data_IF_057105083743
#
_entry.id   IF_057105083743
#
_cell.length_a   1.000
_cell.length_b   1.000
_cell.length_c   1.000
_cell.angle_alpha   90.00
_cell.angle_beta   90.00
_cell.angle_gamma   90.00
#
_symmetry.space_group_name_H-M   'P 1'
#
loop_
_entity.id
_entity.type
_entity.pdbx_description
1 polymer ?
#
# COMPACT_ATOMS: atom_id res chain seq x y z
N UNK A 1 24.15 26.90 31.44
CA UNK A 1 24.69 26.97 30.43
C UNK A 1 26.05 25.79 30.37
N UNK A 2 27.29 27.08 30.55
CA UNK A 2 28.07 25.92 30.51
C UNK A 2 28.49 24.72 31.44
N UNK A 3 28.02 25.01 32.79
CA UNK A 3 27.92 22.94 33.65
C UNK A 3 27.70 22.53 33.08
N UNK A 4 26.22 22.60 32.15
CA UNK A 4 25.16 21.58 31.47
C UNK A 4 26.04 20.42 30.52
N UNK A 5 26.93 21.49 29.66
CA UNK A 5 27.67 20.84 28.54
C UNK A 5 28.83 20.31 29.17
N UNK A 6 29.99 21.04 29.98
CA UNK A 6 31.02 20.09 30.54
C UNK A 6 30.46 18.62 30.96
N UNK A 7 28.97 18.50 32.07
CA UNK A 7 28.96 17.34 32.76
C UNK A 7 28.56 16.43 31.36
N UNK A 8 27.76 17.03 30.69
CA UNK A 8 26.96 15.75 29.71
C UNK A 8 28.49 15.46 28.96
N UNK A 9 29.35 15.80 28.56
CA UNK A 9 30.80 15.66 27.92
C UNK A 9 31.36 14.75 28.64
N UNK A 10 31.30 14.90 30.05
CA UNK A 10 31.83 14.32 31.17
C UNK A 10 31.51 12.46 30.90
N UNK A 11 29.45 12.98 31.61
CA UNK A 11 29.02 11.52 31.27
C UNK A 11 29.12 10.61 30.08
N UNK A 12 29.55 11.61 28.66
CA UNK A 12 29.52 10.57 27.54
C UNK A 12 30.98 10.13 27.52
N UNK A 13 32.10 10.86 27.53
CA UNK A 13 33.48 10.20 27.69
C UNK A 13 33.58 9.18 28.75
N UNK A 14 32.83 8.92 29.94
CA UNK A 14 32.79 7.88 30.45
C UNK A 14 32.16 6.81 30.61
N UNK A 15 31.31 7.04 29.29
CA UNK A 15 29.98 6.22 29.09
C UNK A 15 29.09 5.30 30.29
N UNK A 16 28.44 6.75 31.17
CA UNK A 16 27.92 6.10 32.21
C UNK A 16 26.11 6.55 32.16
N UNK A 17 25.42 5.86 32.99
CA UNK A 17 24.61 6.22 33.16
C UNK A 17 24.29 7.09 34.01
N UNK A 18 23.50 8.04 34.01
CA UNK A 18 23.61 9.28 34.90
C UNK A 18 21.76 9.91 34.83
N UNK A 19 21.40 10.50 35.82
CA UNK A 19 20.35 10.89 36.18
C UNK A 19 20.02 12.28 37.70
N UNK A 20 20.41 13.03 37.08
CA UNK A 20 20.11 14.37 38.41
C UNK A 20 19.18 15.02 37.56
N UNK A 21 18.87 15.74 38.60
CA UNK A 21 17.45 17.09 38.24
C UNK A 21 18.60 17.88 39.01
N UNK A 22 18.57 19.81 38.13
CA UNK A 22 19.56 20.38 38.05
C UNK A 22 18.68 21.38 37.87
N UNK A 23 18.06 22.43 38.69
CA UNK A 23 17.88 23.73 38.29
C UNK A 23 16.60 23.51 37.64
N UNK A 24 15.69 22.73 38.47
CA UNK A 24 14.36 22.04 37.70
C UNK A 24 14.18 21.25 36.37
N UNK A 25 15.28 21.43 35.58
CA UNK A 25 15.41 20.62 34.59
C UNK A 25 15.96 19.15 35.05
N UNK A 26 16.02 17.78 34.31
CA UNK A 26 16.19 16.75 34.62
C UNK A 26 17.22 16.41 33.44
N UNK A 27 18.33 15.77 33.97
CA UNK A 27 19.54 15.97 32.77
C UNK A 27 20.00 14.17 33.41
N UNK A 28 19.63 13.24 31.91
CA UNK A 28 19.78 11.82 32.50
C UNK A 28 20.40 11.35 30.99
N UNK A 29 21.12 10.26 31.04
CA UNK A 29 21.84 9.67 30.19
C UNK A 29 21.61 7.91 30.56
N UNK A 30 21.16 7.04 29.10
CA UNK A 30 21.18 5.66 29.55
C UNK A 30 22.13 5.12 28.48
N UNK A 31 22.63 3.93 28.73
CA UNK A 31 23.34 2.95 28.01
C UNK A 31 22.39 1.87 27.77
N UNK A 32 22.69 1.91 25.78
CA UNK A 32 21.70 0.50 25.20
C UNK A 32 22.93 0.26 24.09
N UNK A 33 22.45 -1.17 24.39
CA UNK A 33 23.10 -2.03 23.08
C UNK A 33 22.77 -1.47 21.63
N UNK A 34 23.18 -1.98 20.65
CA UNK A 34 22.92 -1.80 19.60
C UNK A 34 20.94 -2.30 18.62
N UNK A 35 21.36 -3.42 19.89
CA UNK A 35 20.18 -4.19 19.83
C UNK A 35 18.96 -3.71 20.12
N UNK A 36 18.84 -2.55 21.17
CA UNK A 36 17.72 -2.41 21.52
C UNK A 36 17.34 -0.86 21.08
N UNK A 37 18.11 -0.60 19.97
CA UNK A 37 17.51 0.72 18.75
C UNK A 37 17.09 0.05 17.66
N UNK A 38 17.56 -1.09 17.25
CA UNK A 38 17.52 -2.43 16.04
C UNK A 38 16.25 -3.07 16.10
N UNK A 39 15.59 -2.98 14.52
CA UNK A 39 14.53 -3.69 14.40
C UNK A 39 14.22 -3.97 13.02
N UNK A 40 13.61 -5.62 12.53
CA UNK A 40 13.20 -5.78 11.75
C UNK A 40 12.03 -4.79 11.25
N UNK A 41 12.33 -4.63 9.81
CA UNK A 41 10.97 -4.18 9.03
C UNK A 41 10.59 -4.88 7.93
N UNK A 42 9.39 -5.71 8.58
CA UNK A 42 8.67 -6.89 8.47
C UNK A 42 7.39 -6.02 7.22
N UNK A 43 7.31 -6.74 6.11
CA UNK A 43 6.21 -6.66 5.09
C UNK A 43 5.00 -7.65 5.86
N UNK A 44 3.95 -7.08 5.77
CA UNK A 44 2.78 -8.09 6.39
C UNK A 44 2.01 -8.44 5.15
N UNK A 45 1.65 -9.35 4.00
CA UNK A 45 0.71 -9.25 3.15
C UNK A 45 -0.42 -10.50 3.29
N UNK A 46 -1.38 -9.70 2.75
CA UNK A 46 -2.47 -10.48 2.48
C UNK A 46 -3.07 -10.79 1.34
N UNK A 47 -4.04 -12.09 1.18
CA UNK A 47 -4.36 -12.39 -0.29
C UNK A 47 -5.54 -11.44 -0.99
N UNK A 48 -5.27 -10.89 -2.21
CA UNK A 48 -6.01 -10.08 -2.85
C UNK A 48 -7.28 -11.11 -3.49
N UNK A 49 -8.15 -10.55 -3.50
CA UNK A 49 -9.63 -10.75 -3.50
C UNK A 49 -10.55 -10.18 -4.36
N UNK A 50 -10.75 -10.43 -5.50
CA UNK A 50 -11.35 -9.83 -6.89
C UNK A 50 -12.53 -10.87 -7.55
N UNK A 51 -13.77 -10.37 -7.45
CA UNK A 51 -15.01 -9.97 -8.38
C UNK A 51 -14.55 -9.48 -9.74
N UNK A 52 -15.09 -10.45 -10.71
CA UNK A 52 -14.99 -9.92 -11.62
C UNK A 52 -15.94 -10.21 -12.73
N UNK A 53 -16.34 -8.82 -13.87
CA UNK A 53 -17.89 -8.98 -14.81
C UNK A 53 -17.48 -7.96 -15.68
N UNK A 54 -17.87 -8.21 -17.18
CA UNK A 54 -18.07 -8.23 -18.54
C UNK A 54 -19.05 -6.89 -18.41
N UNK A 55 -18.95 -5.57 -17.69
CA UNK A 55 -19.72 -4.53 -18.13
C UNK A 55 -19.36 -3.36 -18.88
N UNK A 56 -20.22 -2.51 -19.65
CA UNK A 56 -20.04 -1.70 -20.54
C UNK A 56 -19.15 -0.40 -19.94
N UNK A 57 -19.20 0.53 -18.98
CA UNK A 57 -18.76 1.08 -18.30
C UNK A 57 -16.87 0.85 -18.31
N UNK A 58 -16.94 -0.89 -17.78
CA UNK A 58 -16.03 -1.25 -17.33
C UNK A 58 -14.82 -1.51 -18.22
N UNK A 59 -15.54 -2.04 -19.25
CA UNK A 59 -14.83 -2.40 -20.97
C UNK A 59 -14.57 -1.26 -21.32
N UNK A 60 -15.80 0.07 -20.76
CA UNK A 60 -15.25 1.79 -21.70
C UNK A 60 -13.86 2.35 -21.11
N UNK A 61 -13.35 2.00 -20.16
CA UNK A 61 -12.44 2.09 -20.07
C UNK A 61 -10.76 1.71 -19.95
N UNK A 62 -11.11 1.07 -20.92
CA UNK A 62 -10.09 0.34 -21.71
C UNK A 62 -9.59 1.34 -22.93
N UNK A 63 -10.44 2.12 -23.28
CA UNK A 63 -10.22 3.38 -24.46
C UNK A 63 -9.21 4.10 -24.29
N UNK A 64 -8.78 4.67 -22.93
CA UNK A 64 -7.80 5.80 -22.33
C UNK A 64 -6.97 5.01 -21.51
N UNK A 65 -6.22 5.90 -21.85
CA UNK A 65 -4.28 5.62 -20.74
C UNK A 65 -4.80 6.88 -19.63
N UNK A 66 -4.85 5.93 -18.43
CA UNK A 66 -5.26 6.77 -17.25
C UNK A 66 -4.94 8.23 -16.91
N UNK A 67 -3.61 8.31 -17.38
CA UNK A 67 -3.09 9.83 -16.96
C UNK A 67 -3.44 11.04 -18.21
N UNK A 68 -4.34 10.45 -19.63
CA UNK A 68 -4.48 10.92 -20.51
C UNK A 68 -5.93 10.68 -20.52
N UNK A 69 -6.66 10.34 -19.70
CA UNK A 69 -8.17 10.05 -20.03
C UNK A 69 -8.88 11.47 -20.61
N UNK A 70 -9.15 12.48 -19.86
CA UNK A 70 -9.59 13.24 -20.14
C UNK A 70 -9.79 14.04 -21.53
N UNK A 71 -8.34 14.47 -21.92
CA UNK A 71 -8.28 14.60 -23.63
C UNK A 71 -8.26 13.93 -24.18
N UNK A 72 -8.20 12.57 -24.05
CA UNK A 72 -8.37 11.42 -25.04
C UNK A 72 -10.15 11.32 -25.08
N UNK A 73 -11.07 11.41 -24.14
CA UNK A 73 -12.08 11.40 -24.09
C UNK A 73 -13.04 12.02 -25.13
N UNK A 74 -12.37 13.98 -24.96
CA UNK A 74 -12.95 15.08 -25.72
C UNK A 74 -12.19 14.67 -27.06
N UNK A 75 -10.75 14.02 -27.34
CA UNK A 75 -10.43 13.74 -28.75
C UNK A 75 -11.38 12.64 -29.41
N UNK A 76 -11.56 11.76 -28.56
CA UNK A 76 -12.77 10.84 -29.23
C UNK A 76 -14.32 11.31 -29.54
N UNK A 77 -14.54 12.10 -28.69
CA UNK A 77 -16.22 12.98 -28.94
C UNK A 77 -16.12 13.73 -30.38
N UNK A 78 -14.94 14.48 -30.63
CA UNK A 78 -14.66 15.43 -31.64
C UNK A 78 -14.15 14.42 -33.20
N UNK A 79 -13.33 13.66 -32.68
CA UNK A 79 -12.86 14.03 -33.81
C UNK A 79 -12.91 11.91 -34.10
N UNK A 80 -13.97 11.22 -33.19
CA UNK A 80 -14.00 9.92 -33.67
C UNK A 80 -13.32 9.01 -34.22
N UNK A 81 -13.55 7.96 -35.25
CA UNK A 81 -12.81 6.97 -36.11
C UNK A 81 -11.49 7.28 -36.42
N UNK A 82 -11.57 9.32 -36.76
CA UNK A 82 -9.88 9.75 -37.19
C UNK A 82 -8.89 9.88 -36.16
N UNK A 83 -9.18 9.70 -34.95
CA UNK A 83 -8.54 9.65 -33.47
C UNK A 83 -7.45 8.16 -33.76
N UNK A 84 -8.23 7.51 -34.48
CA UNK A 84 -7.30 5.77 -34.52
C UNK A 84 -6.52 5.64 -36.30
N UNK A 85 -7.40 6.86 -37.06
CA UNK A 85 -6.22 6.85 -38.66
C UNK A 85 -4.95 8.10 -38.66
N UNK A 86 -5.92 9.59 -38.18
CA UNK A 86 -4.94 10.64 -38.79
C UNK A 86 -4.98 11.72 -37.30
N UNK A 87 -5.10 11.41 -36.18
CA UNK A 87 -5.01 12.42 -35.00
C UNK A 87 -4.26 13.39 -35.46
N UNK A 88 -3.15 13.24 -35.90
CA UNK A 88 -1.82 14.57 -36.46
C UNK A 88 -2.65 15.92 -36.89
N UNK A 89 -3.30 15.27 -37.76
CA UNK A 89 -3.44 16.25 -38.68
C UNK A 89 -4.48 17.68 -37.17
N UNK A 90 -5.01 17.12 -36.24
CA UNK A 90 -5.84 18.16 -35.40
C UNK A 90 -4.93 18.48 -34.14
N UNK A 91 -3.93 18.28 -34.35
CA UNK A 91 -2.55 18.83 -33.32
C UNK A 91 -2.56 20.13 -32.55
N UNK A 92 -3.57 21.62 -33.30
CA UNK A 92 -3.13 22.61 -33.32
C UNK A 92 -4.22 22.50 -32.17
N UNK A 93 -5.60 22.17 -32.52
CA UNK A 93 -7.06 22.09 -32.01
C UNK A 93 -6.66 21.76 -30.62
N UNK A 94 -5.96 20.18 -30.89
CA UNK A 94 -6.01 19.73 -29.46
C UNK A 94 -4.97 20.52 -28.44
N UNK A 95 -4.14 21.28 -29.05
CA UNK A 95 -3.52 21.89 -28.06
C UNK A 95 -3.94 23.40 -27.35
N UNK A 96 -4.57 23.70 -28.28
CA UNK A 96 -6.34 24.94 -28.09
C UNK A 96 -6.70 24.37 -27.05
N UNK A 97 -7.35 23.26 -27.06
CA UNK A 97 -8.16 22.58 -26.18
C UNK A 97 -7.48 22.53 -24.74
N UNK A 98 -6.23 21.79 -24.85
CA UNK A 98 -4.98 22.24 -23.74
C UNK A 98 -5.36 23.06 -22.60
N UNK A 99 -4.99 23.96 -23.74
CA UNK A 99 -4.84 25.24 -22.88
C UNK A 99 -6.02 26.27 -22.37
N UNK A 100 -6.61 26.01 -23.11
CA UNK A 100 -8.58 26.61 -22.94
C UNK A 100 -8.99 25.75 -21.71
N UNK A 101 -8.83 24.76 -21.28
CA UNK A 101 -9.01 23.69 -20.42
C UNK A 101 -8.66 23.92 -19.28
N UNK A 102 -6.97 24.37 -18.93
CA UNK A 102 -5.96 24.04 -18.25
C UNK A 102 -5.38 23.21 -17.80
N UNK A 103 -5.38 22.15 -18.75
CA UNK A 103 -4.93 20.87 -18.99
C UNK A 103 -3.39 21.19 -19.15
N UNK A 104 -2.90 20.80 -18.02
CA UNK A 104 -0.98 20.94 -17.95
C UNK A 104 -0.31 19.15 -17.98
N UNK A 105 0.17 19.30 -19.38
CA UNK A 105 0.71 17.76 -20.00
C UNK A 105 2.25 18.37 -20.22
N UNK A 106 3.26 17.16 -20.30
CA UNK A 106 4.32 17.17 -20.12
C UNK A 106 4.92 16.83 -21.60
N UNK A 107 5.67 17.48 -22.32
CA UNK A 107 5.72 16.96 -23.90
C UNK A 107 5.80 15.58 -24.36
N UNK A 108 6.17 14.52 -23.57
CA UNK A 108 5.95 13.17 -23.74
C UNK A 108 4.11 13.03 -24.44
N UNK A 109 3.58 13.55 -23.46
CA UNK A 109 2.05 13.18 -22.82
C UNK A 109 1.07 14.02 -24.42
N UNK A 110 1.91 15.23 -24.39
CA UNK A 110 1.29 15.77 -25.54
C UNK A 110 1.98 15.11 -26.84
N UNK A 111 2.75 14.47 -26.74
CA UNK A 111 3.23 13.79 -28.33
C UNK A 111 2.59 12.38 -28.62
N UNK A 112 2.32 11.61 -26.95
CA UNK A 112 1.84 10.68 -27.56
C UNK A 112 0.48 10.75 -27.60
N UNK A 113 -0.33 11.70 -27.15
CA UNK A 113 -1.76 12.18 -27.71
C UNK A 113 -2.01 12.70 -28.64
N UNK A 114 -1.26 12.90 -29.37
CA UNK A 114 -1.06 13.59 -31.06
C UNK A 114 -0.81 11.79 -31.74
N UNK A 115 -0.70 10.66 -31.61
CA UNK A 115 0.42 9.76 -31.94
C UNK A 115 -0.88 8.99 -31.98
N UNK A 116 -1.06 8.40 -33.16
CA UNK A 116 -1.69 7.14 -34.21
C UNK A 116 -1.60 5.85 -32.90
N UNK A 117 -0.41 5.90 -32.79
CA UNK A 117 0.23 4.26 -31.61
C UNK A 117 -0.32 4.41 -30.23
N UNK A 118 -0.86 5.83 -29.54
CA UNK A 118 -1.35 5.73 -28.23
C UNK A 118 -2.60 4.62 -28.43
N UNK A 119 -3.77 5.05 -29.49
CA UNK A 119 -5.20 5.02 -29.85
C UNK A 119 -5.52 3.67 -30.52
N UNK A 120 -4.36 3.36 -31.01
CA UNK A 120 -4.20 2.03 -31.16
C UNK A 120 -4.08 1.05 -29.99
N UNK A 121 -2.84 1.47 -29.52
CA UNK A 121 -3.19 0.23 -28.33
C UNK A 121 -4.25 0.22 -27.32
N UNK A 122 -5.12 1.32 -27.40
CA UNK A 122 -6.29 1.22 -26.31
C UNK A 122 -7.28 0.77 -27.27
N UNK A 123 -7.27 0.37 -28.27
CA UNK A 123 -8.32 -0.05 -29.46
C UNK A 123 -8.32 -1.97 -28.76
N UNK A 124 -7.38 -1.90 -29.14
CA UNK A 124 -7.60 -3.95 -29.40
C UNK A 124 -7.98 -4.39 -27.95
N UNK A 125 -7.53 -4.10 -26.78
CA UNK A 125 -7.61 -4.09 -25.64
C UNK A 125 -9.50 -4.38 -25.25
N UNK A 126 -9.94 -2.69 -25.77
CA UNK A 126 -11.51 -3.20 -26.12
C UNK A 126 -12.33 -3.65 -26.91
N UNK A 127 -11.77 -3.39 -27.77
CA UNK A 127 -12.71 -5.11 -28.62
C UNK A 127 -12.23 -6.21 -28.68
N UNK A 128 -11.17 -6.67 -28.24
CA UNK A 128 -11.57 -7.66 -27.46
C UNK A 128 -11.74 -8.19 -26.18
N UNK A 129 -12.30 -7.41 -25.42
CA UNK A 129 -13.21 -7.27 -24.06
C UNK A 129 -14.42 -7.38 -24.36
N UNK A 130 -14.54 -6.97 -25.66
CA UNK A 130 -16.04 -6.83 -26.14
C UNK A 130 -16.35 -8.27 -26.56
N UNK A 131 -15.07 -8.85 -27.41
CA UNK A 131 -15.45 -9.90 -27.83
C UNK A 131 -15.96 -11.43 -26.47
N UNK A 132 -14.67 -11.00 -25.48
CA UNK A 132 -15.19 -12.08 -24.40
C UNK A 132 -15.60 -11.62 -23.48
N UNK A 133 -17.25 -10.69 -23.99
CA UNK A 133 -17.86 -10.30 -23.21
C UNK A 133 -19.16 -11.23 -23.69
N UNK A 134 -19.36 -11.27 -25.24
CA UNK A 134 -20.13 -12.12 -26.09
C UNK A 134 -19.98 -13.19 -26.20
N UNK A 135 -18.58 -14.14 -25.79
CA UNK A 135 -18.92 -15.73 -25.79
C UNK A 135 -18.69 -15.95 -23.84
N UNK A 136 -18.04 -15.20 -22.72
CA UNK A 136 -18.21 -15.61 -21.87
C UNK A 136 -19.95 -15.09 -21.65
N UNK A 137 -20.06 -13.92 -21.75
CA UNK A 137 -21.67 -13.24 -20.86
C UNK A 137 -20.95 -12.31 -19.88
N UNK A 138 -22.23 -11.81 -18.89
CA UNK A 138 -22.12 -10.88 -18.63
C UNK A 138 -22.67 -11.56 -16.65
N UNK A 139 -22.31 -12.56 -16.54
CA UNK A 139 -22.67 -12.79 -15.05
C UNK A 139 -21.36 -12.29 -14.26
N UNK A 140 -21.74 -11.70 -12.79
CA UNK A 140 -20.49 -11.88 -12.30
C UNK A 140 -20.29 -12.93 -11.52
N UNK A 141 -18.73 -13.00 -11.86
CA UNK A 141 -18.06 -13.85 -10.92
C UNK A 141 -17.14 -13.65 -9.29
N UNK A 142 -18.06 -14.31 -8.59
CA UNK A 142 -16.89 -14.19 -7.10
C UNK A 142 -15.34 -15.45 -6.96
N UNK A 143 -15.30 -15.96 -8.16
CA UNK A 143 -14.06 -16.53 -7.91
C UNK A 143 -13.20 -15.98 -9.78
N UNK A 144 -11.85 -14.89 -9.28
CA UNK A 144 -11.23 -14.83 -10.69
C UNK A 144 -10.62 -15.52 -11.21
N UNK A 145 -10.46 -16.90 -10.40
CA UNK A 145 -9.56 -17.26 -11.03
C UNK A 145 -10.27 -18.56 -12.12
N UNK A 146 -11.43 -18.84 -11.55
CA UNK A 146 -12.56 -19.49 -12.58
C UNK A 146 -12.20 -18.50 -13.88
N UNK A 147 -12.80 -17.14 -13.58
CA UNK A 147 -13.03 -15.98 -14.47
C UNK A 147 -11.59 -16.18 -15.70
N UNK A 148 -10.36 -15.92 -14.59
CA UNK A 148 -9.25 -15.50 -15.30
C UNK A 148 -9.22 -16.88 -16.42
N UNK A 149 -9.61 -17.70 -16.19
CA UNK A 149 -8.98 -19.52 -16.88
C UNK A 149 -10.28 -19.54 -18.01
N UNK A 150 -11.52 -19.10 -17.74
CA UNK A 150 -12.34 -19.03 -19.36
C UNK A 150 -11.84 -17.77 -19.89
N UNK A 151 -11.19 -16.52 -19.38
CA UNK A 151 -11.18 -15.97 -20.59
C UNK A 151 -9.66 -16.59 -21.52
N UNK A 152 -8.78 -17.06 -20.42
CA UNK A 152 -7.73 -17.72 -21.12
C UNK A 152 -8.09 -19.10 -22.43
N UNK A 153 -9.16 -19.50 -22.15
CA UNK A 153 -9.63 -20.51 -22.80
C UNK A 153 -10.49 -20.12 -23.76
N UNK A 154 -11.18 -19.02 -24.24
CA UNK A 154 -11.81 -18.20 -25.08
C UNK A 154 -11.11 -17.47 -26.12
N UNK A 155 -9.75 -16.94 -25.44
CA UNK A 155 -8.58 -16.36 -26.13
C UNK A 155 -7.76 -18.02 -27.17
N UNK A 156 -7.86 -18.52 -26.64
CA UNK A 156 -7.05 -20.06 -27.12
C UNK A 156 -8.36 -20.46 -28.06
N UNK A 157 -9.54 -20.94 -27.94
CA UNK A 157 -10.31 -21.44 -28.91
C UNK A 157 -10.63 -20.21 -30.15
N UNK A 158 -10.59 -19.17 -29.75
CA UNK A 158 -10.61 -17.91 -30.92
C UNK A 158 -9.09 -17.39 -31.38
N UNK A 159 -8.01 -17.89 -31.47
CA UNK A 159 -6.72 -17.77 -31.66
C UNK A 159 -6.24 -15.95 -31.67
N UNK A 160 -7.10 -15.44 -30.58
CA UNK A 160 -6.32 -14.35 -30.26
C UNK A 160 -5.27 -14.08 -30.04
N UNK A 161 -4.37 -13.22 -30.00
CA UNK A 161 -2.82 -13.16 -29.42
C UNK A 161 -2.65 -11.71 -28.33
N UNK A 162 -2.60 -12.25 -27.49
CA UNK A 162 -2.74 -10.78 -26.66
C UNK A 162 -0.93 -10.55 -26.16
N UNK A 163 -0.17 -9.92 -26.29
CA UNK A 163 0.29 -9.38 -24.71
C UNK A 163 0.15 -9.72 -23.33
N UNK A 164 1.21 -10.22 -22.62
CA UNK A 164 0.84 -10.56 -20.79
C UNK A 164 0.07 -9.03 -20.54
N UNK A 165 0.45 -7.64 -21.17
CA UNK A 165 0.34 -6.59 -20.87
C UNK A 165 -1.17 -5.80 -21.12
N UNK A 166 -1.84 -6.54 -22.72
CA UNK A 166 -2.89 -6.39 -22.90
C UNK A 166 -3.91 -6.98 -22.11
N UNK A 167 -3.40 -8.70 -22.04
CA UNK A 167 -4.32 -9.11 -21.34
C UNK A 167 -4.78 -8.96 -19.36
N UNK A 168 -3.43 -8.65 -18.93
CA UNK A 168 -3.73 -7.58 -17.70
C UNK A 168 -4.51 -6.40 -17.51
N UNK A 169 -4.38 -5.54 -18.62
CA UNK A 169 -4.73 -4.41 -18.42
C UNK A 169 -6.70 -4.79 -18.79
N UNK A 170 -7.32 -5.79 -19.60
CA UNK A 170 -8.47 -5.93 -19.64
C UNK A 170 -8.95 -7.07 -18.28
N UNK A 171 -8.11 -7.97 -17.59
CA UNK A 171 -8.34 -8.60 -16.74
C UNK A 171 -8.50 -7.13 -15.30
N UNK A 172 -7.87 -6.40 -15.21
CA UNK A 172 -7.77 -5.44 -14.33
C UNK A 172 -9.01 -4.33 -14.26
N UNK A 173 -9.56 -4.14 -15.40
CA UNK A 173 -10.52 -2.98 -15.63
C UNK A 173 -11.82 -3.48 -15.38
N UNK A 174 -12.15 -4.71 -16.08
CA UNK A 174 -13.25 -5.67 -15.52
C UNK A 174 -13.28 -6.37 -14.05
N UNK A 175 -12.42 -6.12 -13.59
CA UNK A 175 -12.17 -6.61 -11.80
C UNK A 175 -12.11 -5.56 -10.33
N UNK A 176 -12.81 -6.11 -9.82
CA UNK A 176 -12.72 -4.93 -8.33
C UNK A 176 -12.52 -5.44 -7.21
N UNK A 177 -12.32 -5.38 -5.98
CA UNK A 177 -11.77 -5.84 -4.69
C UNK A 177 -12.97 -6.25 -4.30
N UNK A 178 -13.00 -7.34 -3.52
CA UNK A 178 -14.16 -7.55 -2.55
C UNK A 178 -14.01 -8.85 -1.93
N UNK A 179 -14.03 -8.09 -0.61
CA UNK A 179 -13.96 -8.90 0.71
C UNK A 179 -14.42 -10.14 0.83
N UNK A 180 -15.54 -10.34 -0.05
CA UNK A 180 -16.09 -11.81 0.49
C UNK A 180 -15.93 -12.47 -1.61
N UNK A 181 -15.04 -12.11 -1.79
CA UNK A 181 -14.45 -13.04 -3.04
C UNK A 181 -13.57 -13.95 -2.65
N UNK A 182 -13.31 -14.84 -3.44
CA UNK A 182 -12.04 -16.12 -3.65
C UNK A 182 -10.97 -15.09 -3.77
N UNK A 183 -10.08 -15.74 -3.27
CA UNK A 183 -8.31 -15.52 -2.92
C UNK A 183 -7.80 -15.97 -4.19
N UNK A 184 -7.18 -14.68 -4.93
CA UNK A 184 -6.82 -14.62 -6.16
C UNK A 184 -5.17 -15.75 -6.33
N UNK A 185 -5.39 -16.72 -6.91
CA UNK A 185 -3.69 -18.13 -7.04
C UNK A 185 -3.06 -17.28 -7.46
N UNK A 186 -1.60 -17.25 -7.06
CA UNK A 186 -0.52 -16.23 -8.04
C UNK A 186 0.08 -17.28 -8.61
N UNK A 187 0.20 -18.55 -8.28
CA UNK A 187 1.08 -20.05 -8.53
C UNK A 187 0.72 -21.16 -8.15
N UNK A 188 0.58 -22.29 -8.19
CA UNK A 188 0.15 -23.52 -7.99
C UNK A 188 1.35 -24.16 -7.98
N UNK A 189 2.26 -24.80 -7.57
CA UNK A 189 3.39 -25.41 -7.97
C UNK A 189 3.78 -26.75 -6.59
N UNK A 190 4.52 -27.51 -7.62
CA UNK A 190 5.12 -29.10 -6.64
C UNK A 190 6.56 -28.31 -6.22
N UNK A 191 6.53 -28.73 -5.19
CA UNK A 191 7.82 -28.48 -4.70
C UNK A 191 8.35 -29.93 -4.38
N UNK A 192 9.95 -30.19 -5.01
CA UNK A 192 10.70 -31.73 -4.84
C UNK A 192 11.36 -30.93 -3.06
N UNK A 193 11.36 -32.50 -2.88
CA UNK A 193 11.45 -32.89 -0.93
C UNK A 193 12.81 -32.24 -1.02
N UNK A 194 13.75 -31.96 -1.71
CA UNK A 194 15.19 -31.13 -1.94
C UNK A 194 14.97 -29.95 -1.75
N UNK A 195 14.24 -29.10 -2.23
CA UNK A 195 13.49 -27.65 -2.13
C UNK A 195 12.70 -27.17 -1.40
N UNK A 196 12.02 -28.31 -0.90
CA UNK A 196 11.16 -28.25 0.40
C UNK A 196 12.08 -28.12 1.92
N UNK A 197 13.10 -28.93 1.74
CA UNK A 197 13.89 -29.15 3.10
C UNK A 197 14.40 -27.53 2.44
N UNK A 198 15.08 -27.10 1.53
CA UNK A 198 15.77 -25.84 1.51
C UNK A 198 14.99 -24.28 1.79
N UNK A 199 13.84 -24.47 1.47
CA UNK A 199 12.99 -23.48 1.58
C UNK A 199 12.79 -23.51 3.11
N UNK A 200 12.67 -24.42 3.97
CA UNK A 200 12.51 -24.96 5.80
C UNK A 200 13.32 -24.05 6.28
N UNK A 201 14.39 -24.35 5.80
CA UNK A 201 15.79 -23.93 6.39
C UNK A 201 16.05 -22.64 6.50
N UNK A 202 15.33 -21.97 5.39
CA UNK A 202 15.57 -20.53 4.52
C UNK A 202 14.39 -19.89 5.61
N UNK A 203 13.07 -20.15 5.49
CA UNK A 203 12.31 -19.86 6.93
C UNK A 203 12.56 -19.84 7.84
N UNK A 204 13.28 -20.62 8.26
CA UNK A 204 13.73 -21.44 9.70
C UNK A 204 12.32 -21.86 10.70
N UNK A 205 11.33 -22.66 9.87
CA UNK A 205 10.29 -23.18 10.19
C UNK A 205 9.68 -24.37 10.05
N UNK A 206 9.10 -24.85 10.28
CA UNK A 206 8.41 -26.28 9.95
C UNK A 206 7.27 -26.42 8.87
N UNK A 207 6.91 -27.62 7.94
CA UNK A 207 5.97 -27.58 7.13
C UNK A 207 4.85 -27.11 7.56
N UNK A 208 4.22 -27.63 8.35
CA UNK A 208 3.04 -26.92 8.81
C UNK A 208 2.95 -25.42 9.03
N UNK A 209 4.36 -25.03 9.46
CA UNK A 209 4.10 -23.11 9.25
C UNK A 209 4.16 -22.45 8.20
N UNK A 210 4.41 -23.18 7.02
CA UNK A 210 4.61 -22.63 5.72
C UNK A 210 3.28 -21.84 4.94
N UNK A 211 2.16 -22.17 5.77
CA UNK A 211 1.03 -20.96 5.45
C UNK A 211 1.19 -19.49 6.33
N UNK A 212 1.75 -19.42 6.94
CA UNK A 212 2.52 -18.15 7.61
C UNK A 212 3.72 -17.18 7.00
N UNK A 213 4.24 -17.76 5.86
CA UNK A 213 4.89 -17.35 5.00
C UNK A 213 4.31 -17.57 3.19
N UNK A 214 3.14 -17.96 2.90
CA UNK A 214 2.08 -17.41 2.13
C UNK A 214 2.68 -18.75 1.15
N UNK A 215 2.66 -19.99 1.94
CA UNK A 215 2.78 -21.42 1.02
C UNK A 215 1.62 -22.39 1.88
N UNK A 216 0.46 -22.47 1.24
CA UNK A 216 -0.85 -22.66 1.43
C UNK A 216 -0.62 -24.08 0.93
N UNK A 217 -0.80 -25.62 1.99
CA UNK A 217 -0.35 -26.54 1.34
C UNK A 217 -1.87 -27.31 0.72
N UNK A 218 -1.85 -27.97 -0.39
CA UNK A 218 -2.91 -28.55 -1.05
C UNK A 218 -3.40 -30.42 -0.45
N UNK A 219 -4.57 -30.60 -0.75
CA UNK A 219 -4.67 -32.11 -0.50
C UNK A 219 -3.84 -32.78 -1.44
N UNK A 220 -2.91 -32.40 -2.34
CA UNK A 220 -1.85 -33.22 -3.11
C UNK A 220 -0.55 -33.32 -2.01
N UNK A 221 -0.18 -34.04 -2.53
CA UNK A 221 1.50 -34.26 -2.09
C UNK A 221 2.26 -33.34 -2.43
N UNK A 222 2.85 -32.51 -1.24
CA UNK A 222 4.26 -31.54 -2.02
C UNK A 222 3.65 -30.39 -3.12
N UNK A 223 2.48 -30.08 -2.77
CA UNK A 223 1.81 -29.35 -3.81
C UNK A 223 1.24 -27.80 -3.00
N UNK A 224 1.47 -27.21 -3.31
CA UNK A 224 1.51 -25.58 -2.71
C UNK A 224 1.25 -24.26 -3.25
N UNK A 225 -0.30 -23.51 -2.86
CA UNK A 225 -1.11 -22.17 -3.34
C UNK A 225 0.00 -21.48 -2.58
N UNK A 226 0.13 -20.25 -3.64
CA UNK A 226 1.02 -18.93 -3.43
C UNK A 226 -0.36 -18.35 -3.78
N UNK A 227 -0.73 -17.21 -2.77
CA UNK A 227 -1.40 -16.57 -3.41
C UNK A 227 -1.21 -14.78 -3.66
N UNK A 228 -1.95 -14.12 -4.94
CA UNK A 228 -1.38 -12.93 -4.92
C UNK A 228 -1.49 -12.09 -3.83
N UNK A 229 -0.62 -11.45 -3.60
CA UNK A 229 -0.67 -10.17 -2.35
C UNK A 229 -1.47 -8.97 -3.04
N UNK A 230 -2.20 -8.38 -2.26
CA UNK A 230 -3.12 -7.08 -2.27
C UNK A 230 -2.07 -5.85 -1.57
N UNK A 231 -1.29 -4.87 -2.59
CA UNK A 231 -0.37 -3.83 -2.46
C UNK A 231 -0.93 -2.83 -1.73
N UNK A 232 -2.38 -2.98 -1.95
CA UNK A 232 -3.27 -2.01 -0.97
C UNK A 232 -3.14 -2.15 0.29
N UNK A 233 -3.42 -3.32 0.59
CA UNK A 233 -3.67 -4.02 2.46
C UNK A 233 -2.50 -4.49 2.73
N UNK A 234 -0.92 -4.12 2.24
CA UNK A 234 -0.15 -4.39 2.74
C UNK A 234 0.37 -3.61 3.85
N UNK A 235 0.84 -4.06 5.07
CA UNK A 235 1.07 -3.23 5.92
C UNK A 235 2.98 -3.77 6.39
N UNK A 236 3.00 -2.90 7.29
CA UNK A 236 5.01 -3.31 7.79
C UNK A 236 4.69 -3.20 9.65
N UNK A 237 5.52 -4.06 9.88
CA UNK A 237 5.56 -4.19 11.56
C UNK A 237 7.21 -3.90 11.68
N UNK A 238 7.48 -3.18 13.09
CA UNK A 238 8.75 -2.76 13.57
C UNK A 238 9.27 -4.17 14.32
N UNK A 239 9.56 -5.20 14.27
CA UNK A 239 9.67 -6.06 15.22
C UNK A 239 11.20 -5.84 15.58
N UNK A 240 11.28 -5.71 17.07
CA UNK A 240 12.84 -5.26 17.61
C UNK A 240 13.49 -6.55 17.61
N UNK A 241 14.58 -6.49 17.15
CA UNK A 241 15.33 -7.07 17.06
C UNK A 241 16.16 -8.15 17.89
N UNK A 242 15.74 -8.20 18.98
CA UNK A 242 15.51 -9.29 19.87
C UNK A 242 14.58 -10.29 20.25
N UNK A 243 13.58 -10.17 19.30
CA UNK A 243 12.45 -10.81 19.01
C UNK A 243 12.08 -11.52 17.87
N UNK A 244 12.13 -12.80 18.34
CA UNK A 244 11.95 -13.54 16.79
C UNK A 244 10.47 -13.29 15.88
N UNK A 245 10.73 -13.33 14.70
CA UNK A 245 9.97 -12.38 13.85
C UNK A 245 8.64 -13.51 13.89
N UNK A 246 8.86 -15.03 13.80
CA UNK A 246 7.51 -15.61 13.88
C UNK A 246 6.69 -15.48 15.33
N UNK A 247 7.14 -15.65 16.44
CA UNK A 247 7.05 -15.31 17.40
C UNK A 247 5.99 -13.94 17.36
N UNK A 248 6.34 -12.68 17.00
CA UNK A 248 5.64 -11.51 16.75
C UNK A 248 4.79 -11.61 16.17
N UNK A 249 4.62 -12.82 15.02
CA UNK A 249 3.51 -12.16 13.99
C UNK A 249 2.55 -13.00 14.36
N UNK A 250 2.89 -14.57 15.28
CA UNK A 250 1.74 -15.19 15.79
C UNK A 250 1.07 -14.77 16.90
N UNK A 251 1.73 -13.69 17.57
CA UNK A 251 1.26 -13.03 18.89
C UNK A 251 0.31 -12.13 18.63
N UNK A 252 0.89 -11.10 18.10
CA UNK A 252 0.86 -9.40 17.75
C UNK A 252 -0.29 -9.26 15.63
N UNK A 253 -0.10 -9.99 15.15
CA UNK A 253 -0.36 -10.06 13.88
C UNK A 253 -1.80 -11.03 13.44
N UNK A 254 -1.21 -12.31 13.73
CA UNK A 254 -2.54 -12.66 13.19
C UNK A 254 -3.81 -13.22 14.28
N UNK A 255 -3.87 -13.08 15.21
CA UNK A 255 -4.79 -12.45 15.90
C UNK A 255 -5.90 -11.54 15.47
N UNK A 256 -5.48 -10.96 14.81
CA UNK A 256 -6.38 -9.76 14.22
C UNK A 256 -6.38 -9.99 12.57
N UNK A 257 -5.52 -10.63 11.85
CA UNK A 257 -5.80 -10.89 10.45
C UNK A 257 -5.12 -12.20 10.51
N UNK A 258 -6.24 -12.99 10.14
CA UNK A 258 -6.12 -14.56 10.04
C UNK A 258 -5.63 -15.04 8.97
N UNK A 259 -5.50 -14.55 7.99
CA UNK A 259 -4.74 -14.70 6.28
C UNK A 259 -3.87 -13.76 5.98
N UNK A 260 -3.12 -13.02 7.01
CA UNK A 260 -2.07 -12.62 6.95
C UNK A 260 -1.04 -13.60 6.79
N UNK A 261 0.01 -13.33 6.25
CA UNK A 261 1.64 -13.81 5.93
C UNK A 261 2.52 -12.63 5.75
N UNK A 262 3.76 -13.46 6.36
CA UNK A 262 4.79 -12.49 6.59
C UNK A 262 6.19 -12.96 5.10
N UNK A 263 6.42 -12.01 4.94
CA UNK A 263 6.97 -11.92 3.30
C UNK A 263 8.57 -11.72 4.07
N UNK A 264 9.34 -12.53 4.46
CA UNK A 264 11.07 -12.88 4.88
C UNK A 264 11.79 -11.94 3.70
N UNK A 265 11.71 -12.33 2.48
CA UNK A 265 12.54 -11.73 1.34
C UNK A 265 12.58 -9.99 1.50
N UNK A 266 11.84 -9.65 1.92
CA UNK A 266 11.35 -8.12 1.92
C UNK A 266 11.95 -7.03 2.90
N UNK A 267 12.10 -8.04 4.32
CA UNK A 267 12.70 -7.89 5.36
C UNK A 267 14.20 -6.69 5.28
N UNK A 268 13.83 -5.82 6.20
CA UNK A 268 15.01 -5.03 6.24
C UNK A 268 15.24 -4.48 7.85
N UNK A 269 16.90 -4.26 8.24
CA UNK A 269 17.03 -3.93 9.23
C UNK A 269 17.34 -2.58 9.23
N UNK A 270 16.25 -1.85 10.55
CA UNK A 270 16.46 -0.79 10.35
C UNK A 270 16.95 -0.24 12.07
N UNK A 271 17.15 1.00 12.32
CA UNK A 271 17.40 1.50 13.44
C UNK A 271 16.98 3.14 13.57
N UNK A 272 16.20 2.65 14.84
CA UNK A 272 15.50 4.11 15.52
C UNK A 272 15.91 4.19 17.05
N UNK A 273 16.50 5.29 17.68
CA UNK A 273 15.80 6.07 18.77
C UNK A 273 15.07 6.50 19.36
N UNK A 274 13.69 6.10 20.15
CA UNK A 274 12.93 6.60 20.35
C UNK A 274 13.37 7.00 21.77
N UNK A 275 13.62 8.49 21.72
CA UNK A 275 14.02 9.13 22.96
C UNK A 275 12.80 9.66 23.55
N UNK A 276 11.74 9.69 23.37
CA UNK A 276 10.24 9.64 23.83
C UNK A 276 9.84 8.47 24.97
N UNK A 277 10.31 7.35 24.45
CA UNK A 277 10.55 5.38 24.92
C UNK A 277 10.87 6.01 26.22
N UNK A 278 12.07 6.55 26.22
CA UNK A 278 12.90 6.31 27.48
C UNK A 278 13.39 7.77 28.09
N UNK A 279 12.92 8.51 27.53
CA UNK A 279 13.04 10.15 28.55
C UNK A 279 11.26 10.54 28.77
N UNK A 280 10.38 10.43 27.70
CA UNK A 280 9.60 10.93 28.14
C UNK A 280 8.78 10.64 29.32
N UNK A 281 8.81 11.03 30.21
CA UNK A 281 7.48 11.03 31.47
C UNK A 281 6.01 11.79 31.20
N UNK A 282 4.82 10.66 31.51
CA UNK A 282 3.88 11.11 31.16
C UNK A 282 3.40 12.10 32.31
N UNK A 283 2.65 13.68 32.21
CA UNK A 283 2.38 14.07 33.12
C UNK A 283 1.00 13.62 33.13
N UNK A 284 0.70 13.39 34.21
CA UNK A 284 -1.15 12.65 34.61
C UNK A 284 -1.88 14.63 34.54
N UNK A 285 -3.16 13.97 33.51
CA UNK A 285 -4.04 14.87 32.89
C UNK A 285 -4.57 15.77 34.75
N UNK A 286 -4.43 17.17 34.40
CA UNK A 286 -4.90 17.96 35.91
C UNK A 286 -6.67 17.28 36.27
N UNK A 287 -6.80 16.96 37.30
CA UNK A 287 -8.67 17.40 37.67
C UNK A 287 -9.37 17.74 36.84
N UNK A 288 -10.55 17.86 36.50
CA UNK A 288 -11.76 18.56 35.91
C UNK A 288 -12.09 19.64 36.99
N UNK A 289 -11.61 19.12 37.90
CA UNK A 289 -12.31 20.49 39.71
C UNK A 289 -10.83 21.15 39.61
N UNK A 290 -9.75 20.75 39.17
CA UNK A 290 -8.56 21.73 39.47
C UNK A 290 -8.64 22.73 38.28
N UNK A 291 -8.50 22.63 36.85
CA UNK A 291 -9.43 22.85 36.09
C UNK A 291 -10.26 23.97 36.06
N UNK A 292 -11.12 23.60 36.97
CA UNK A 292 -12.56 24.34 36.62
C UNK A 292 -12.06 25.37 37.76
N UNK A 293 -11.34 25.20 38.82
CA UNK A 293 -10.65 26.35 39.36
C UNK A 293 -9.79 27.47 39.20
N UNK A 294 -8.57 26.50 38.18
CA UNK A 294 -8.28 28.09 37.52
C UNK A 294 -8.87 28.80 36.81
N UNK A 295 -10.04 28.14 35.68
CA UNK A 295 -10.63 29.01 35.44
C UNK A 295 -11.88 30.24 36.25
N UNK A 296 -12.63 29.89 37.21
CA UNK A 296 -13.11 30.73 38.05
C UNK A 296 -12.16 31.54 38.54
N UNK A 297 -10.51 30.95 39.39
CA UNK A 297 -10.08 32.31 39.61
C UNK A 297 -9.67 33.53 38.68
N UNK A 298 -9.28 32.24 37.22
CA UNK A 298 -9.11 33.65 36.18
C UNK A 298 -9.85 34.98 35.87
N UNK A 299 -11.30 34.27 36.06
CA UNK A 299 -12.52 35.08 35.61
C UNK A 299 -12.83 36.14 36.77
N UNK A 300 -12.54 35.45 38.00
CA UNK A 300 -12.56 36.58 39.41
C UNK A 300 -11.71 37.79 38.81
N UNK A 301 -10.28 37.22 38.50
CA UNK A 301 -9.29 38.38 38.06
C UNK A 301 -9.81 39.20 36.92
N UNK A 302 -9.96 38.41 35.95
CA UNK A 302 -10.55 39.55 34.81
C UNK A 302 -11.55 40.43 35.02
N UNK A 303 -13.28 39.77 35.42
CA UNK A 303 -14.04 40.53 36.32
C UNK A 303 -13.03 41.87 37.46
N UNK A 304 -11.96 41.84 37.79
CA UNK A 304 -11.47 42.96 38.73
C UNK A 304 -10.83 44.06 37.51
N UNK A 305 -10.25 43.19 36.95
CA UNK A 305 -9.44 44.27 35.79
C UNK A 305 -10.50 44.86 34.66
N UNK A 306 -11.57 44.42 34.44
CA UNK A 306 -12.77 45.01 33.83
C UNK A 306 -12.87 46.32 34.12
N UNK A 307 -13.35 46.07 35.74
CA UNK A 307 -14.01 46.99 36.75
C UNK A 307 -12.92 48.19 36.96
N UNK A 308 -11.40 47.77 37.01
CA UNK A 308 -10.45 48.89 36.87
C UNK A 308 -10.08 49.96 35.83
N UNK A 309 -10.47 48.82 34.30
CA UNK A 309 -10.29 49.47 33.16
C UNK A 309 -11.34 50.62 33.23
N UNK A 310 -12.84 50.20 33.74
CA UNK A 310 -14.10 51.12 33.35
C UNK A 310 -14.14 51.87 34.53
N UNK A 311 -12.99 52.00 35.47
CA UNK A 311 -13.62 53.23 36.67
C UNK A 311 -14.58 52.55 37.50
N UNK A 312 -15.28 51.70 37.72
CA UNK A 312 -16.25 51.54 38.53
C UNK A 312 -16.19 50.71 39.48
#
# INVERSE_FOLDING_TARGET
>A
MKLDISKIMEVYANFEEYQKQVDGKKISSKLFDNSDFGYYKVNIERPKRLKAQFREELIATLRFDKTLEEPMKWCLDEYKEECYTDIIKYKKEIEEYLDKEDISLNAKNKKALTSKALWTKHQMPEETANILKDAIGTDEYNDFNIFKKEVDDVLKQMKIKLSATEKNAILNAVSWYDENAEKVIKKVSKISADKLEKLLDHLGCEENELEHYGYYKTDKANEFIEYESDTDLRDSESIPLKDEIQNYFLKEVKPHIEEAWVNLDSTKIGYEISFNKYFYKHKPLRSIDDVTKDIVSLEEQSDGLIKEILGL
#
